data_IF_874469654466
#
_entry.id   IF_874469654466
#
_cell.length_a   1.000
_cell.length_b   1.000
_cell.length_c   1.000
_cell.angle_alpha   90.00
_cell.angle_beta   90.00
_cell.angle_gamma   90.00
#
_symmetry.space_group_name_H-M   'P 1'
#
loop_
_entity.id
_entity.type
_entity.pdbx_description
1 polymer ?
#
# COMPACT_ATOMS: atom_id res chain seq x y z
N UNK A 1 -9.30 29.77 -9.08
CA UNK A 1 -9.15 29.29 -10.34
C UNK A 1 -9.31 27.41 -9.38
N UNK A 2 -10.15 26.63 -9.91
CA UNK A 2 -10.25 25.11 -9.05
C UNK A 2 -8.66 24.30 -9.35
N UNK A 3 -8.35 24.20 -8.35
CA UNK A 3 -7.19 23.20 -7.86
C UNK A 3 -7.54 21.87 -8.22
N UNK A 4 -6.84 21.33 -9.53
CA UNK A 4 -6.76 19.50 -10.47
C UNK A 4 -6.34 18.53 -8.93
N UNK A 5 -7.56 17.56 -8.79
CA UNK A 5 -7.24 16.37 -7.44
C UNK A 5 -5.73 15.92 -8.49
N UNK A 6 -5.04 15.38 -7.63
CA UNK A 6 -3.90 14.91 -8.00
C UNK A 6 -4.31 13.11 -7.54
N UNK A 7 -3.95 12.02 -8.75
CA UNK A 7 -3.94 10.74 -8.42
C UNK A 7 -2.34 10.26 -7.84
N UNK A 8 -2.74 9.55 -7.35
CA UNK A 8 -0.64 9.35 -6.24
C UNK A 8 -1.24 7.97 -6.54
N UNK A 9 -0.04 7.72 -6.57
CA UNK A 9 0.36 6.27 -6.52
C UNK A 9 1.22 5.77 -5.60
N UNK A 10 1.18 5.20 -4.06
CA UNK A 10 2.39 4.96 -2.81
C UNK A 10 1.85 3.48 -2.93
N UNK A 11 3.14 2.73 -2.91
CA UNK A 11 3.34 1.46 -2.95
C UNK A 11 4.45 1.19 -2.51
N UNK A 12 4.70 -0.25 -1.88
CA UNK A 12 6.07 -1.17 -1.43
C UNK A 12 6.35 -1.68 -3.02
N UNK A 13 7.78 -1.87 -3.52
CA UNK A 13 7.87 -3.12 -4.05
C UNK A 13 9.14 -3.67 -4.14
N UNK A 14 9.30 -5.00 -4.79
CA UNK A 14 10.81 -5.85 -4.46
C UNK A 14 11.42 -4.29 -5.82
N UNK A 15 12.94 -5.15 -5.44
CA UNK A 15 14.22 -4.19 -6.19
C UNK A 15 14.09 -4.51 -7.72
N UNK A 16 12.98 -5.44 -8.52
CA UNK A 16 12.46 -6.20 -9.42
C UNK A 16 11.69 -5.89 -10.07
N UNK A 17 10.56 -4.98 -8.91
CA UNK A 17 9.20 -4.17 -9.46
C UNK A 17 7.80 -4.97 -9.51
N UNK A 18 8.03 -6.06 -8.10
CA UNK A 18 6.99 -7.17 -7.77
C UNK A 18 6.37 -6.63 -6.71
N UNK A 19 5.00 -6.23 -6.75
CA UNK A 19 4.47 -5.66 -5.33
C UNK A 19 4.13 -7.32 -4.29
N UNK A 20 3.73 -8.57 -5.24
CA UNK A 20 3.17 -9.71 -4.11
C UNK A 20 3.65 -10.89 -4.79
N UNK A 21 4.14 -12.26 -4.45
CA UNK A 21 4.59 -13.34 -5.04
C UNK A 21 3.53 -13.87 -6.08
N UNK A 22 3.65 -14.77 -6.92
CA UNK A 22 2.39 -15.75 -7.68
C UNK A 22 1.72 -15.91 -7.07
N UNK A 23 1.46 -16.27 -5.70
CA UNK A 23 0.43 -17.23 -4.90
C UNK A 23 -0.43 -15.66 -3.85
N UNK A 24 0.01 -14.54 -4.20
CA UNK A 24 -0.40 -13.29 -3.68
C UNK A 24 0.18 -12.80 -2.16
N UNK A 25 0.99 -13.67 -1.53
CA UNK A 25 1.91 -13.51 -0.20
C UNK A 25 3.00 -12.37 -0.54
N UNK A 26 3.01 -11.26 0.30
CA UNK A 26 3.61 -10.20 0.67
C UNK A 26 3.82 -10.29 2.00
N UNK A 27 4.33 -11.52 2.58
CA UNK A 27 5.15 -11.49 3.94
C UNK A 27 6.57 -11.11 3.48
N UNK A 28 6.81 -10.88 2.75
CA UNK A 28 8.57 -10.55 2.18
C UNK A 28 8.97 -9.02 2.90
N UNK A 29 7.69 -8.37 3.20
CA UNK A 29 7.22 -6.93 4.05
C UNK A 29 7.83 -7.16 4.97
N UNK A 30 7.28 -8.30 5.71
CA UNK A 30 7.43 -8.48 7.33
C UNK A 30 8.85 -8.56 7.99
N UNK A 31 10.03 -8.47 7.11
CA UNK A 31 11.52 -8.90 6.80
C UNK A 31 11.63 -7.85 7.98
N UNK A 32 11.19 -7.27 8.68
CA UNK A 32 11.62 -5.60 8.97
C UNK A 32 11.66 -5.13 10.24
N UNK A 33 12.03 -4.36 10.85
CA UNK A 33 12.46 -4.32 12.22
C UNK A 33 10.85 -3.67 12.53
N UNK A 34 9.68 -4.12 13.26
CA UNK A 34 8.74 -4.15 13.73
C UNK A 34 8.35 -2.37 13.99
N UNK A 35 8.82 -1.52 14.08
CA UNK A 35 8.63 -0.18 14.78
C UNK A 35 8.65 0.97 13.77
N UNK A 36 9.27 0.85 12.61
CA UNK A 36 9.59 1.86 11.41
C UNK A 36 8.70 2.36 10.71
N UNK A 37 8.26 3.78 10.87
CA UNK A 37 6.87 3.66 9.90
C UNK A 37 7.63 4.83 8.72
N UNK A 38 7.49 4.17 7.51
CA UNK A 38 8.50 4.28 6.31
C UNK A 38 7.47 5.72 5.88
N UNK A 39 6.84 6.63 6.14
CA UNK A 39 5.98 8.00 5.95
C UNK A 39 4.50 7.27 5.54
N UNK A 40 4.21 5.96 5.74
CA UNK A 40 2.65 5.79 5.83
C UNK A 40 2.01 6.92 6.60
N UNK A 41 2.04 7.21 7.91
CA UNK A 41 1.40 7.95 8.47
C UNK A 41 1.31 9.17 8.53
N UNK A 42 2.43 10.08 7.70
CA UNK A 42 2.45 11.12 7.04
C UNK A 42 1.52 10.97 5.84
N UNK A 43 2.08 10.33 5.02
CA UNK A 43 1.27 9.90 3.84
C UNK A 43 -0.34 10.13 3.23
N UNK A 44 -1.11 9.39 5.04
CA UNK A 44 -1.96 8.96 4.96
C UNK A 44 -2.98 10.96 5.37
N UNK A 45 -2.07 11.44 6.00
CA UNK A 45 -2.54 12.71 6.17
C UNK A 45 -2.91 13.63 5.01
N UNK A 46 -2.15 13.35 4.57
CA UNK A 46 -2.13 14.17 2.74
C UNK A 46 -3.21 13.87 1.90
N UNK A 47 -4.24 12.92 2.06
CA UNK A 47 -5.03 12.08 0.83
C UNK A 47 -6.22 12.67 1.62
N UNK A 48 -7.18 12.27 1.03
CA UNK A 48 -8.72 12.26 1.48
C UNK A 48 -9.33 11.04 0.87
N UNK A 49 -9.15 10.23 -0.30
CA UNK A 49 -9.90 9.52 -0.72
C UNK A 49 -8.71 8.17 -1.03
N UNK A 50 -9.16 7.04 -0.97
CA UNK A 50 -8.20 5.64 -1.17
C UNK A 50 -9.45 5.07 -2.01
N UNK A 51 -8.51 4.80 -3.35
CA UNK A 51 -9.22 4.10 -4.73
C UNK A 51 -8.15 2.64 -4.18
N UNK A 52 -8.77 1.64 -4.03
CA UNK A 52 -8.27 0.08 -4.19
C UNK A 52 -8.93 -0.60 -5.22
N UNK A 53 -7.92 -1.41 -5.93
CA UNK A 53 -8.38 -2.86 -6.49
C UNK A 53 -8.98 -4.14 -5.84
N UNK A 54 -9.74 -4.65 -6.52
CA UNK A 54 -10.91 -6.06 -5.65
C UNK A 54 -9.91 -6.69 -5.16
N UNK A 55 -8.50 -7.61 -5.78
CA UNK A 55 -7.48 -8.41 -5.13
C UNK A 55 -7.06 -7.76 -3.72
N UNK A 56 -6.41 -6.31 -4.43
CA UNK A 56 -5.92 -5.63 -2.82
C UNK A 56 -7.15 -5.88 -1.43
N UNK A 57 -8.09 -5.18 -1.77
CA UNK A 57 -9.09 -5.15 -0.71
C UNK A 57 -9.18 -6.92 -0.20
N UNK A 58 -9.43 -7.72 -1.54
CA UNK A 58 -9.79 -8.90 -0.62
C UNK A 58 -8.81 -9.38 -0.04
N UNK A 59 -7.76 -9.22 -0.91
CA UNK A 59 -6.62 -9.70 0.50
C UNK A 59 -6.40 -8.75 1.94
N UNK A 60 -6.81 -7.66 1.68
CA UNK A 60 -6.39 -6.84 3.31
C UNK A 60 -7.94 -7.59 4.71
N UNK A 61 -9.03 -7.45 3.37
CA UNK A 61 -9.78 -7.80 4.62
C UNK A 61 -9.76 -9.65 5.12
N UNK A 62 -8.90 -10.25 4.28
CA UNK A 62 -8.38 -11.84 4.67
C UNK A 62 -7.60 -11.69 6.02
N UNK A 63 -6.65 -10.59 5.39
CA UNK A 63 -5.66 -10.28 6.70
C UNK A 63 -5.69 -10.07 8.13
N UNK A 64 -6.96 -9.25 7.97
CA UNK A 64 -7.41 -8.61 9.45
C UNK A 64 -8.48 -9.57 10.16
N UNK A 65 -8.57 -10.85 9.48
CA UNK A 65 -9.38 -11.95 10.54
C UNK A 65 -8.79 -12.77 11.14
#
# INVERSE_FOLDING_TARGET
MKAHRKIIVYIATSADGYIARPNGDVEWLNRRPRKFDYGMTSFYRTIDTILWGRKTYDWVISYHK
#
